data_IF_224578886991
#
_entry.id   IF_224578886991
#
_cell.length_a   1.000
_cell.length_b   1.000
_cell.length_c   1.000
_cell.angle_alpha   90.00
_cell.angle_beta   90.00
_cell.angle_gamma   90.00
#
_symmetry.space_group_name_H-M   'P 1'
#
loop_
_entity.id
_entity.type
_entity.pdbx_description
1 polymer ?
#
# COMPACT_ATOMS: atom_id res chain seq x y z
N UNK A 1 -17.29 13.05 -4.16
CA UNK A 1 -16.57 12.13 -4.60
C UNK A 1 -15.66 11.86 -3.49
N UNK A 2 -15.77 11.27 -2.10
CA UNK A 2 -14.74 10.72 -0.92
C UNK A 2 -13.61 10.08 -1.52
N UNK A 3 -11.81 10.40 -1.40
CA UNK A 3 -11.13 9.90 -1.96
C UNK A 3 -10.53 9.95 -0.53
N UNK A 4 -9.33 8.98 -0.66
CA UNK A 4 -8.40 8.41 0.47
C UNK A 4 -6.92 8.07 -0.50
N UNK A 5 -6.23 8.62 0.23
CA UNK A 5 -4.55 8.10 0.04
C UNK A 5 -4.36 7.11 0.56
N UNK A 6 -3.84 6.22 -0.22
CA UNK A 6 -3.39 4.74 0.49
C UNK A 6 -2.41 4.02 0.52
N UNK A 7 -1.24 4.16 1.27
CA UNK A 7 0.05 3.95 1.22
C UNK A 7 0.58 2.54 1.62
N UNK A 8 0.93 1.65 0.64
CA UNK A 8 0.95 0.20 0.94
C UNK A 8 2.12 -0.41 1.34
N UNK A 9 2.90 -1.17 2.57
CA UNK A 9 3.92 -1.86 2.65
C UNK A 9 4.98 -1.19 2.66
N UNK A 10 5.01 0.32 2.82
CA UNK A 10 6.50 0.81 2.70
C UNK A 10 6.88 0.93 4.16
N UNK A 11 7.48 -0.37 4.76
CA UNK A 11 7.92 -0.77 6.00
C UNK A 11 9.50 -0.82 5.86
N UNK A 12 10.07 -0.48 6.78
CA UNK A 12 11.74 -0.66 6.88
C UNK A 12 11.99 -1.88 6.21
N UNK A 13 11.50 -3.16 6.34
CA UNK A 13 12.06 -4.18 5.91
C UNK A 13 11.44 -4.55 4.12
N UNK A 14 10.54 -4.35 3.99
CA UNK A 14 10.37 -3.77 2.70
C UNK A 14 10.63 -2.85 1.78
N UNK A 15 11.33 -1.54 1.82
CA UNK A 15 11.86 -0.62 1.02
C UNK A 15 13.22 -1.48 1.40
N UNK A 16 13.98 -2.22 2.08
CA UNK A 16 15.17 -2.65 2.29
C UNK A 16 15.46 -4.01 1.00
N UNK A 17 14.46 -4.57 0.70
CA UNK A 17 14.63 -5.49 -0.37
C UNK A 17 14.47 -4.91 -1.88
N UNK A 18 14.72 -3.69 -2.06
CA UNK A 18 14.66 -2.85 -3.23
C UNK A 18 15.72 -1.26 -3.19
N UNK A 19 16.80 -1.56 -2.84
CA UNK A 19 17.08 -0.47 -2.52
C UNK A 19 17.76 0.35 -3.94
N UNK A 20 18.22 0.12 -4.88
CA UNK A 20 18.20 0.76 -6.17
C UNK A 20 17.46 1.53 -6.36
N UNK A 21 16.29 1.13 -6.20
CA UNK A 21 14.95 2.26 -6.44
C UNK A 21 14.29 2.78 -5.15
N UNK A 22 14.89 2.54 -3.92
CA UNK A 22 14.23 3.07 -2.78
C UNK A 22 13.88 4.63 -2.82
N UNK A 23 15.02 5.27 -3.04
CA UNK A 23 15.18 6.60 -3.06
C UNK A 23 14.72 7.57 -3.60
N UNK A 24 14.69 6.91 -5.07
CA UNK A 24 13.52 7.60 -6.00
C UNK A 24 11.76 7.34 -5.53
N UNK A 25 11.70 6.19 -5.22
CA UNK A 25 10.32 5.61 -4.68
C UNK A 25 9.66 6.81 -3.43
N UNK A 26 10.75 6.63 -2.88
CA UNK A 26 10.40 7.64 -1.13
C UNK A 26 10.28 8.74 -1.39
N UNK A 27 11.19 9.59 -2.16
CA UNK A 27 10.65 10.97 -2.49
C UNK A 27 9.35 11.00 -3.31
N UNK A 28 9.18 10.46 -4.28
CA UNK A 28 7.89 10.13 -4.86
C UNK A 28 6.67 10.19 -3.97
N UNK A 29 6.82 9.55 -3.16
CA UNK A 29 5.34 9.18 -1.87
C UNK A 29 5.72 10.33 -1.42
N UNK A 30 6.49 11.00 -0.65
CA UNK A 30 6.60 11.97 0.22
C UNK A 30 5.88 13.33 -0.72
N UNK A 31 6.69 13.59 -2.08
CA UNK A 31 5.22 14.65 -2.76
C UNK A 31 3.64 14.42 -2.55
N UNK A 32 3.51 12.96 -2.95
CA UNK A 32 2.16 12.57 -3.10
C UNK A 32 1.30 12.87 -1.58
N UNK A 33 2.21 12.49 -0.38
CA UNK A 33 1.79 12.76 0.81
C UNK A 33 1.47 14.24 1.04
N UNK A 34 2.90 14.97 1.11
CA UNK A 34 2.33 16.53 0.44
C UNK A 34 1.48 16.65 -0.11
N UNK A 35 1.12 16.56 -1.15
CA UNK A 35 -0.37 17.22 -1.56
C UNK A 35 -1.78 16.29 -0.93
N UNK A 36 -1.73 15.22 -0.64
CA UNK A 36 -3.18 14.45 -0.06
C UNK A 36 -3.79 15.27 0.90
N UNK A 37 -2.17 15.72 2.08
CA UNK A 37 -2.26 16.16 3.13
C UNK A 37 -3.12 17.83 2.89
N UNK A 38 -2.40 18.64 2.45
CA UNK A 38 -2.37 19.95 1.97
C UNK A 38 -4.12 19.91 0.96
N UNK A 39 -4.76 18.94 0.34
CA UNK A 39 -5.68 18.75 -0.15
C UNK A 39 -7.16 18.26 1.13
N UNK A 40 -6.72 17.87 2.39
CA UNK A 40 -7.38 17.69 3.68
C UNK A 40 -7.85 15.76 3.38
N UNK A 41 -7.31 15.03 2.46
CA UNK A 41 -7.69 13.97 2.08
C UNK A 41 -7.17 13.03 3.10
N UNK A 42 -8.19 12.14 3.75
CA UNK A 42 -7.60 10.94 4.63
C UNK A 42 -6.33 10.41 4.10
N UNK A 43 -5.28 10.03 4.76
CA UNK A 43 -4.27 9.63 4.40
C UNK A 43 -4.12 7.98 5.56
N UNK A 44 -4.30 6.87 4.40
CA UNK A 44 -4.08 5.44 5.18
C UNK A 44 -2.66 4.92 5.12
N UNK A 45 -1.89 4.36 6.52
CA UNK A 45 -1.24 3.73 5.80
C UNK A 45 -1.22 2.16 6.05
N UNK A 46 -1.09 1.23 4.87
CA UNK A 46 -1.07 0.20 5.24
C UNK A 46 -0.09 -1.00 5.43
N UNK A 47 0.02 -1.56 6.58
CA UNK A 47 1.13 -2.40 6.80
C UNK A 47 0.82 -4.03 6.65
N UNK A 48 1.72 -4.56 6.35
CA UNK A 48 1.55 -6.30 6.92
C UNK A 48 2.63 -6.70 8.40
N UNK A 49 2.19 -7.05 8.82
CA UNK A 49 2.47 -7.46 10.33
C UNK A 49 1.39 -9.03 11.39
N UNK A 50 2.62 -9.08 12.28
CA UNK A 50 1.70 -10.20 13.03
C UNK A 50 1.49 -10.03 14.61
N UNK A 51 1.02 -11.12 14.96
CA UNK A 51 1.58 -11.10 16.61
C UNK A 51 2.51 -11.87 16.79
N UNK A 52 3.43 -11.42 18.04
CA UNK A 52 4.37 -12.89 18.21
C UNK A 52 4.06 -14.12 18.06
N UNK A 53 4.92 -14.60 17.15
CA UNK A 53 5.06 -15.96 16.92
C UNK A 53 3.84 -16.47 16.08
N UNK A 54 3.63 -15.51 15.18
CA UNK A 54 2.70 -15.41 13.54
C UNK A 54 1.78 -16.33 13.96
N UNK A 55 1.15 -16.22 14.90
CA UNK A 55 -0.38 -17.47 14.88
C UNK A 55 -1.28 -17.38 13.77
N UNK A 56 -1.18 -16.05 12.82
CA UNK A 56 -2.13 -15.93 11.70
C UNK A 56 -1.61 -16.79 10.62
N UNK A 57 -0.21 -17.11 10.18
CA UNK A 57 0.45 -17.89 9.20
C UNK A 57 0.18 -18.86 9.21
N UNK A 58 -0.90 -19.36 8.41
CA UNK A 58 -0.98 -21.11 8.00
C UNK A 58 0.29 -21.80 7.06
N UNK A 59 0.62 -22.99 7.62
CA UNK A 59 1.90 -23.32 7.08
C UNK A 59 1.12 -24.31 5.75
N UNK A 60 0.12 -24.01 5.19
CA UNK A 60 -0.68 -24.02 3.27
C UNK A 60 -0.47 -22.84 2.89
N UNK A 61 0.18 -21.83 3.43
CA UNK A 61 -0.14 -20.06 2.30
C UNK A 61 1.34 -19.94 1.95
N UNK A 62 1.18 -20.68 0.80
CA UNK A 62 2.58 -20.75 0.15
C UNK A 62 3.20 -18.99 0.26
N UNK A 63 2.63 -18.06 0.41
CA UNK A 63 3.23 -16.84 -0.14
C UNK A 63 3.66 -16.36 1.49
N UNK A 64 3.28 -17.08 2.92
CA UNK A 64 3.33 -16.52 4.03
C UNK A 64 3.92 -17.59 5.45
N UNK A 65 3.76 -18.79 4.31
CA UNK A 65 4.54 -20.16 5.22
C UNK A 65 5.90 -19.83 5.56
N UNK A 66 7.02 -19.15 4.61
CA UNK A 66 8.34 -19.17 5.10
C UNK A 66 8.37 -17.77 6.45
N UNK A 67 7.27 -17.09 6.76
CA UNK A 67 7.32 -16.56 7.63
C UNK A 67 7.31 -16.32 9.29
N UNK A 68 6.92 -17.88 9.41
CA UNK A 68 5.97 -18.40 10.34
C UNK A 68 7.45 -18.24 11.46
N UNK A 69 6.97 -17.90 12.67
CA UNK A 69 7.66 -17.89 13.64
C UNK A 69 9.29 -16.55 13.80
N UNK A 70 9.17 -15.87 12.46
CA UNK A 70 10.10 -14.95 12.11
C UNK A 70 9.76 -13.71 13.15
N UNK A 71 10.13 -13.26 14.10
CA UNK A 71 10.01 -11.94 14.82
C UNK A 71 9.65 -10.61 14.61
N UNK A 72 10.82 -10.98 12.86
CA UNK A 72 11.18 -9.42 12.44
C UNK A 72 9.64 -8.98 11.55
N UNK A 73 8.65 -10.26 11.53
CA UNK A 73 7.52 -9.99 11.22
C UNK A 73 6.13 -9.16 12.39
N UNK A 74 6.71 -9.24 13.81
CA UNK A 74 5.92 -9.00 14.76
C UNK A 74 5.46 -7.42 14.36
N UNK A 75 4.34 -7.07 15.04
CA UNK A 75 3.81 -5.70 14.70
C UNK A 75 4.22 -5.02 15.78
N UNK A 76 5.20 -5.42 16.61
CA UNK A 76 6.75 -4.39 17.34
C UNK A 76 7.76 -4.47 16.60
N UNK A 77 8.04 -4.64 15.75
CA UNK A 77 9.03 -4.99 15.03
C UNK A 77 9.56 -3.97 14.33
N UNK A 78 10.63 -3.45 14.14
CA UNK A 78 11.41 -2.19 13.64
C UNK A 78 10.66 -2.82 11.85
N UNK A 79 11.14 -3.68 11.93
CA UNK A 79 11.16 -3.97 10.08
C UNK A 79 9.71 -3.73 9.40
N UNK A 80 8.75 -3.93 10.71
CA UNK A 80 7.54 -3.83 10.26
C UNK A 80 6.77 -2.55 10.61
N UNK A 81 7.77 -1.44 10.99
CA UNK A 81 7.18 0.24 10.87
C UNK A 81 7.30 0.85 9.42
N UNK A 82 6.21 1.58 9.55
CA UNK A 82 6.22 2.65 8.57
C UNK A 82 7.18 3.01 8.42
N UNK A 83 8.06 3.55 7.05
CA UNK A 83 9.35 3.87 6.88
C UNK A 83 9.58 5.30 7.17
N UNK A 84 10.74 5.63 8.39
CA UNK A 84 10.53 7.13 8.93
C UNK A 84 10.85 8.23 8.11
N UNK A 85 11.01 8.19 6.38
CA UNK A 85 10.82 9.61 5.57
C UNK A 85 9.83 9.65 5.16
N UNK A 86 8.64 8.69 5.63
CA UNK A 86 7.39 9.41 5.16
C UNK A 86 6.63 9.45 6.61
N UNK A 87 6.72 10.39 7.37
CA UNK A 87 6.74 11.10 8.33
C UNK A 87 5.20 10.81 8.62
N UNK A 88 4.66 10.18 9.38
CA UNK A 88 3.50 9.98 10.12
C UNK A 88 2.88 10.77 10.57
N UNK A 89 1.75 11.73 10.89
CA UNK A 89 1.33 12.47 11.27
C UNK A 89 -0.08 12.38 11.91
N UNK A 90 -0.17 13.60 12.63
CA UNK A 90 -1.27 13.52 13.69
C UNK A 90 -2.95 13.54 12.83
N UNK A 91 -3.94 12.35 12.97
CA UNK A 91 -4.47 12.43 11.28
C UNK A 91 -4.40 11.70 10.87
N UNK A 92 -2.98 10.64 10.33
CA UNK A 92 -2.96 9.82 9.52
C UNK A 92 -3.11 8.38 10.16
N UNK A 93 -3.72 7.58 9.29
CA UNK A 93 -4.02 5.61 9.81
C UNK A 93 -3.10 4.88 9.51
N UNK A 94 -3.04 3.94 10.48
CA UNK A 94 -2.30 3.26 10.23
C UNK A 94 -3.20 2.12 10.20
N UNK A 95 -3.54 0.65 8.89
CA UNK A 95 -4.07 -0.40 9.40
C UNK A 95 -3.15 -1.24 8.67
N UNK A 96 -3.18 -2.46 10.08
CA UNK A 96 -2.09 -3.53 10.09
C UNK A 96 -2.98 -4.55 9.38
N UNK A 97 -2.90 -5.42 8.26
CA UNK A 97 -3.12 -6.87 7.58
C UNK A 97 -2.20 -7.78 7.82
N UNK A 98 -2.94 -8.61 7.17
CA UNK A 98 -2.88 -10.22 7.86
C UNK A 98 -2.25 -11.11 6.37
N UNK A 99 -2.61 -10.92 5.00
CA UNK A 99 -2.83 -11.33 4.10
C UNK A 99 -2.09 -10.04 3.25
N UNK A 100 -2.27 -10.60 1.73
CA UNK A 100 -1.53 -9.82 0.71
C UNK A 100 -2.33 -8.49 0.32
N UNK A 101 -3.92 -8.43 0.47
CA UNK A 101 -4.68 -7.36 0.40
C UNK A 101 -4.88 -6.68 1.83
N UNK A 102 -4.66 -5.07 1.28
CA UNK A 102 -4.94 -3.96 2.62
C UNK A 102 -6.32 -4.72 2.95
N UNK A 103 -7.44 -5.44 1.90
CA UNK A 103 -9.01 -5.63 2.77
C UNK A 103 -8.85 -6.77 4.02
N UNK A 104 -7.41 -7.46 3.77
CA UNK A 104 -7.70 -8.67 4.58
C UNK A 104 -6.85 -9.44 5.13
N UNK A 105 -8.04 -9.65 6.97
CA UNK A 105 -7.26 -9.51 7.71
C UNK A 105 -6.82 -8.23 8.44
N UNK A 106 -7.57 -7.03 8.44
CA UNK A 106 -7.49 -6.07 8.61
C UNK A 106 -8.92 -5.26 8.81
N UNK A 107 -8.85 -3.71 9.49
CA UNK A 107 -10.12 -2.96 9.75
C UNK A 107 -10.16 -2.03 8.87
N UNK A 108 -9.70 -2.20 7.29
CA UNK A 108 -9.20 -1.52 6.36
C UNK A 108 -10.32 -0.89 5.77
N UNK A 109 -11.37 -1.88 5.64
CA UNK A 109 -12.79 -1.44 5.19
C UNK A 109 -13.64 -0.65 6.14
N UNK A 110 -13.67 -1.39 7.64
CA UNK A 110 -14.38 -0.70 8.58
C UNK A 110 -14.13 1.30 8.44
N UNK A 111 -12.61 1.54 8.08
CA UNK A 111 -12.14 3.07 8.11
C UNK A 111 -12.20 3.53 7.01
N UNK A 112 -12.33 2.51 5.69
CA UNK A 112 -13.22 3.41 4.99
C UNK A 112 -14.48 3.97 4.87
N UNK A 113 -15.15 2.96 5.14
CA UNK A 113 -16.52 3.45 5.20
C UNK A 113 -17.07 4.49 6.50
N UNK A 114 -16.34 4.76 7.50
CA UNK A 114 -16.03 5.66 8.03
C UNK A 114 -16.10 6.95 8.06
N UNK A 115 -15.19 7.40 6.92
CA UNK A 115 -14.68 8.42 6.18
C UNK A 115 -15.97 8.81 4.85
N UNK A 116 -16.45 7.54 4.80
CA UNK A 116 -17.39 7.70 3.38
C UNK A 116 -16.71 7.53 2.25
N UNK A 117 -15.80 7.20 2.19
CA UNK A 117 -14.76 6.80 0.82
C UNK A 117 -14.93 5.88 0.31
N UNK A 118 -15.00 6.51 -1.49
CA UNK A 118 -15.75 5.92 -2.51
C UNK A 118 -14.05 5.87 -3.64
N UNK A 119 -13.46 6.68 -3.67
CA UNK A 119 -12.07 6.85 -4.52
C UNK A 119 -11.04 6.36 -4.05
N UNK A 120 -10.04 5.78 -4.19
CA UNK A 120 -8.54 4.75 -3.67
C UNK A 120 -8.03 5.28 -4.49
N UNK A 121 -6.67 6.28 -4.01
CA UNK A 121 -5.57 6.75 -4.93
C UNK A 121 -4.31 5.65 -3.96
N UNK A 122 -3.93 4.76 -4.52
CA UNK A 122 -3.40 3.85 -4.48
C UNK A 122 -1.76 3.74 -4.62
N UNK A 123 -0.88 3.66 -4.04
CA UNK A 123 0.55 3.76 -3.94
C UNK A 123 1.04 2.49 -3.56
N UNK A 124 2.47 2.24 -3.38
CA UNK A 124 3.41 1.25 -2.34
C UNK A 124 4.28 -0.31 -2.98
N UNK A 125 4.33 -0.94 -2.40
CA UNK A 125 5.30 -2.08 -2.85
C UNK A 125 4.87 -3.30 -2.37
N UNK A 126 4.43 -4.42 -3.04
CA UNK A 126 5.02 -4.47 -4.09
C UNK A 126 3.50 -4.50 -5.18
N UNK A 127 4.15 -3.94 -6.90
CA UNK A 127 3.05 -3.90 -7.42
C UNK A 127 2.23 -5.24 -7.54
N UNK A 128 3.13 -6.66 -7.91
CA UNK A 128 2.39 -7.57 -8.14
C UNK A 128 1.98 -8.73 -6.34
N UNK A 129 2.59 -7.35 -5.53
CA UNK A 129 1.29 -8.18 -4.64
C UNK A 129 0.22 -7.34 -3.73
N UNK A 130 0.53 -6.65 -2.48
CA UNK A 130 -0.31 -5.74 -2.07
C UNK A 130 -0.99 -4.89 -2.83
N UNK A 131 -0.43 -4.16 -3.78
CA UNK A 131 -1.32 -3.28 -4.84
C UNK A 131 -2.48 -3.67 -5.49
N UNK A 132 -1.63 -5.05 -7.17
CA UNK A 132 -2.76 -5.86 -7.44
C UNK A 132 -3.45 -6.48 -6.45
N UNK A 133 -3.52 -7.10 -5.29
CA UNK A 133 -4.53 -7.88 -4.50
C UNK A 133 -5.78 -6.69 -4.05
N UNK A 134 -5.19 -5.64 -3.79
CA UNK A 134 -5.96 -4.34 -3.38
C UNK A 134 -6.90 -3.97 -4.09
N UNK A 135 -6.06 -3.80 -5.63
CA UNK A 135 -6.90 -3.09 -6.65
C UNK A 135 -7.93 -4.45 -6.93
N UNK A 136 -7.98 -5.79 -7.22
CA UNK A 136 -8.77 -6.63 -7.25
C UNK A 136 -9.81 -6.53 -6.36
N UNK A 137 -9.81 -6.05 -4.99
CA UNK A 137 -10.33 -6.73 -4.27
C UNK A 137 -11.39 -4.70 -4.31
N UNK A 138 -10.75 -4.02 -4.41
CA UNK A 138 -11.50 -2.93 -3.89
C UNK A 138 -12.45 -2.72 -5.63
N UNK A 139 -12.08 -3.16 -6.77
CA UNK A 139 -12.90 -3.34 -7.86
C UNK A 139 -14.17 -3.62 -7.09
N UNK A 140 -13.66 -5.29 -7.08
CA UNK A 140 -14.88 -6.18 -6.73
C UNK A 140 -16.06 -5.54 -5.13
N UNK A 141 -15.95 -4.44 -4.58
CA UNK A 141 -16.31 -3.99 -3.69
C UNK A 141 -16.98 -2.11 -3.71
N UNK A 142 -16.66 -2.15 -5.50
CA UNK A 142 -17.28 -0.93 -6.19
C UNK A 142 -16.58 0.32 -5.81
N UNK A 143 -15.33 0.74 -5.48
CA UNK A 143 -14.68 1.71 -5.21
C UNK A 143 -13.78 1.78 -6.65
N UNK A 144 -14.41 3.04 -6.68
CA UNK A 144 -13.35 4.23 -7.87
C UNK A 144 -12.29 4.06 -7.57
N UNK A 145 -11.00 3.85 -8.52
CA UNK A 145 -9.72 3.45 -7.99
C UNK A 145 -8.68 4.02 -9.23
N UNK A 146 -7.38 4.64 -8.63
CA UNK A 146 -6.76 5.41 -9.20
C UNK A 146 -5.11 4.92 -8.69
N UNK A 147 -4.05 4.59 -9.50
CA UNK A 147 -2.97 4.02 -9.52
C UNK A 147 -2.18 4.97 -9.59
N UNK A 148 -1.39 5.32 -9.00
CA UNK A 148 0.21 5.90 -9.12
C UNK A 148 1.50 4.97 -9.68
N UNK A 149 1.52 5.16 -11.06
CA UNK A 149 2.54 4.47 -11.69
C UNK A 149 3.93 4.66 -11.39
N UNK A 150 4.35 5.71 -11.06
CA UNK A 150 5.81 5.94 -10.48
C UNK A 150 5.89 5.98 -8.37
N UNK A 151 4.62 5.65 -7.89
CA UNK A 151 4.51 5.62 -6.41
C UNK A 151 4.34 4.04 -6.17
N UNK A 152 4.40 3.68 -7.32
CA UNK A 152 4.64 1.68 -6.88
C UNK A 152 5.83 1.19 -7.35
N UNK A 153 5.99 0.07 -6.83
CA UNK A 153 7.48 -0.41 -7.39
C UNK A 153 7.08 -1.66 -6.56
N UNK A 154 8.45 -2.39 -7.93
CA UNK A 154 7.93 -4.62 -7.87
C UNK A 154 9.91 -4.73 -7.98
N UNK A 155 9.88 -6.15 -7.78
CA UNK A 155 11.48 -6.10 -7.39
C UNK A 155 11.72 -6.72 -9.10
N UNK A 156 10.75 -7.13 -9.73
CA UNK A 156 10.74 -7.56 -11.14
C UNK A 156 9.90 -6.00 -12.12
N UNK A 157 11.01 -5.14 -12.84
CA UNK A 157 10.59 -4.28 -13.33
C UNK A 157 9.35 -4.27 -14.59
N UNK A 158 9.87 -5.68 -15.19
CA UNK A 158 8.78 -6.27 -15.84
C UNK A 158 7.51 -6.79 -16.18
N UNK A 159 7.36 -7.72 -14.64
CA UNK A 159 5.98 -7.56 -13.82
C UNK A 159 5.08 -6.36 -13.58
N UNK A 160 6.40 -5.15 -13.13
CA UNK A 160 5.59 -4.13 -12.72
C UNK A 160 5.23 -3.23 -13.91
N UNK A 161 5.55 -3.18 -14.81
CA UNK A 161 5.51 -2.62 -16.43
C UNK A 161 3.89 -3.17 -17.14
N UNK A 162 3.96 -4.61 -16.99
CA UNK A 162 2.81 -5.35 -17.45
C UNK A 162 1.27 -4.90 -16.54
N UNK A 163 1.94 -5.25 -14.98
CA UNK A 163 0.78 -4.80 -14.41
C UNK A 163 0.19 -3.58 -14.51
N UNK A 164 0.96 -2.38 -14.56
CA UNK A 164 0.78 -0.34 -14.76
C UNK A 164 -0.31 -0.64 -16.08
N UNK A 165 0.79 -1.33 -17.43
CA UNK A 165 0.25 -0.88 -18.92
C UNK A 165 -0.85 -1.69 -19.25
N UNK A 166 -0.86 -3.08 -18.79
CA UNK A 166 -1.63 -4.19 -19.48
C UNK A 166 -2.99 -4.47 -18.37
N UNK A 167 -2.91 -4.86 -17.05
CA UNK A 167 -3.81 -4.97 -16.22
C UNK A 167 -4.59 -4.28 -15.42
N UNK A 168 -3.89 -3.13 -14.72
CA UNK A 168 -4.84 -2.19 -14.06
C UNK A 168 -5.43 -1.56 -14.82
N UNK A 169 -5.50 -0.83 -15.91
CA UNK A 169 -6.19 -0.09 -16.98
C UNK A 169 -7.86 -0.66 -17.26
N UNK A 170 -8.12 -1.97 -16.64
CA UNK A 170 -9.14 -2.56 -16.75
C UNK A 170 -9.91 -2.21 -15.69
N UNK A 171 -9.64 -1.95 -14.06
CA UNK A 171 -10.35 -1.51 -13.05
C UNK A 171 -9.29 -0.13 -12.61
N UNK A 172 -9.00 0.28 -13.14
CA UNK A 172 -8.24 1.49 -12.26
C UNK A 172 -7.98 2.42 -13.59
N UNK A 173 -7.59 3.70 -13.24
CA UNK A 173 -7.00 4.69 -13.60
C UNK A 173 -5.92 4.69 -13.53
N UNK A 174 -4.68 4.12 -14.27
CA UNK A 174 -3.22 4.65 -14.06
C UNK A 174 -2.52 5.64 -14.46
N UNK A 175 -2.35 6.57 -14.43
CA UNK A 175 -1.28 8.00 -13.93
C UNK A 175 -0.06 7.85 -13.29
N UNK A 176 0.70 8.86 -13.70
CA UNK A 176 2.03 9.45 -12.89
C UNK A 176 1.11 10.16 -11.24
N UNK A 177 2.29 10.21 -10.24
CA UNK A 177 2.05 10.93 -9.53
C UNK A 177 2.11 12.21 -9.35
N UNK A 178 3.28 12.95 -10.78
CA UNK A 178 3.30 14.45 -11.70
C UNK A 178 1.66 14.77 -11.72
N UNK A 179 0.87 13.77 -12.71
CA UNK A 179 0.20 14.48 -13.49
C UNK A 179 -1.06 14.50 -12.64
N UNK A 180 -1.27 13.56 -11.19
CA UNK A 180 -2.05 13.73 -10.06
C UNK A 180 -2.11 14.61 -9.44
N UNK A 181 -0.76 15.10 -8.77
CA UNK A 181 -0.21 16.17 -7.86
C UNK A 181 -0.78 17.77 -9.52
N UNK A 182 -1.16 17.76 -10.62
CA UNK A 182 -1.62 18.69 -11.00
C UNK A 182 -3.18 18.74 -11.41
N UNK A 183 -3.68 17.42 -11.34
CA UNK A 183 -5.04 17.22 -11.65
C UNK A 183 -5.90 18.43 -9.79
N UNK A 184 -6.13 19.52 -10.04
CA UNK A 184 -7.27 20.17 -9.19
C UNK A 184 -8.13 19.63 -8.51
#
# INVERSE_FOLDING_TARGET
MTTALVVMDLQNGIVARIPDQSAALLGTIERVLTTARERRMPVIFVRVAFRPGTPEVSARNQSFSALRGDSRMDETSDATSVHPRLALRDGDLVVTKRRVSAFAGSDFEVVLRSFAVNHLVLCGIATSGVVLSTVRQAADLDFSLTVLSDACADADPEVHRVLMEKVFPRQATVISSRDWIATN
#
